data_IF_302339553575
#
_entry.id   IF_302339553575
#
_cell.length_a   1.000
_cell.length_b   1.000
_cell.length_c   1.000
_cell.angle_alpha   90.00
_cell.angle_beta   90.00
_cell.angle_gamma   90.00
#
_symmetry.space_group_name_H-M   'P 1'
#
loop_
_entity.id
_entity.type
_entity.pdbx_description
1 polymer ?
#
# COMPACT_ATOMS: atom_id res chain seq x y z
N UNK A 1 -9.91 6.11 4.15
CA UNK A 1 -10.52 5.73 3.13
C UNK A 1 -10.93 4.59 2.76
N UNK A 2 -10.04 4.26 2.64
CA UNK A 2 -9.62 2.68 1.72
C UNK A 2 -9.25 1.84 2.66
N UNK A 3 -8.77 1.95 3.83
CA UNK A 3 -8.61 1.32 4.77
C UNK A 3 -9.02 0.31 5.10
N UNK A 4 -10.06 -0.33 5.13
CA UNK A 4 -11.11 -1.68 5.51
C UNK A 4 -10.51 -2.22 4.09
N UNK A 5 -10.70 -1.67 2.87
CA UNK A 5 -10.65 -2.64 1.49
C UNK A 5 -9.11 -2.79 1.35
N UNK A 6 -8.20 -2.32 1.93
CA UNK A 6 -6.36 -2.15 1.56
C UNK A 6 -6.22 -3.43 2.92
N UNK A 7 -6.66 -3.28 4.04
CA UNK A 7 -6.31 -4.45 5.24
C UNK A 7 -7.42 -6.02 4.48
N UNK A 8 -8.50 -6.07 3.62
CA UNK A 8 -8.81 -7.32 3.28
C UNK A 8 -8.43 -7.42 1.68
N UNK A 9 -7.78 -6.59 1.27
CA UNK A 9 -6.87 -7.33 0.16
C UNK A 9 -5.27 -7.44 0.49
N UNK A 10 -4.77 -7.17 1.60
CA UNK A 10 -3.81 -7.62 1.75
C UNK A 10 -3.96 -9.16 2.78
N UNK A 11 -5.37 -9.52 3.52
CA UNK A 11 -4.80 -10.55 3.63
C UNK A 11 -5.24 -11.90 2.66
N UNK A 12 -5.63 -11.28 1.45
CA UNK A 12 -6.35 -12.17 0.29
C UNK A 12 -5.18 -12.50 -0.53
N UNK A 13 -4.14 -12.16 -0.20
CA UNK A 13 -3.11 -11.50 -1.17
C UNK A 13 -3.11 -10.84 -2.31
N UNK A 14 -3.92 -10.04 -2.71
CA UNK A 14 -3.81 -9.74 -3.81
C UNK A 14 -3.08 -9.11 -4.56
N UNK A 15 -2.99 -8.45 -5.68
CA UNK A 15 -1.77 -8.82 -6.60
C UNK A 15 -1.40 -6.94 -6.11
N UNK A 16 -0.05 -6.97 -5.93
CA UNK A 16 0.56 -5.98 -5.20
C UNK A 16 1.50 -5.25 -6.76
N UNK A 17 1.60 -4.02 -6.42
CA UNK A 17 2.49 -2.82 -7.42
C UNK A 17 3.99 -3.13 -6.56
N UNK A 18 4.91 -3.62 -7.58
CA UNK A 18 6.40 -3.37 -7.73
C UNK A 18 6.46 -3.64 -6.38
N UNK A 19 7.92 -3.08 -5.68
CA UNK A 19 8.24 -3.20 -4.10
C UNK A 19 7.51 -3.02 -2.85
N UNK A 20 6.28 -1.77 -3.13
CA UNK A 20 5.82 -1.10 -2.71
C UNK A 20 4.86 -1.83 -1.50
N UNK A 21 4.43 -3.29 -1.70
CA UNK A 21 3.23 -3.21 -0.98
C UNK A 21 1.73 -3.10 -1.61
N UNK A 22 1.45 -2.06 -2.16
CA UNK A 22 0.55 -1.20 -2.89
C UNK A 22 -0.61 -2.04 -3.16
N UNK A 23 -1.71 -2.86 -3.10
CA UNK A 23 -2.54 -3.33 -3.75
C UNK A 23 -2.96 -3.02 -5.28
N UNK A 24 -2.87 -3.51 -6.32
CA UNK A 24 -2.78 -2.87 -7.51
C UNK A 24 -4.41 -2.99 -7.95
N UNK A 25 -5.26 -3.48 -7.28
CA UNK A 25 -7.00 -3.46 -7.69
C UNK A 25 -6.99 -1.98 -7.54
N UNK A 26 -6.88 -1.31 -6.80
CA UNK A 26 -7.26 0.86 -6.04
C UNK A 26 -5.85 1.16 -7.33
N UNK A 27 -5.12 1.10 -7.90
CA UNK A 27 -3.53 1.74 -8.55
C UNK A 27 -4.56 1.75 -9.98
N UNK A 28 -5.02 0.57 -10.41
CA UNK A 28 -5.38 -0.12 -12.05
C UNK A 28 -6.57 0.46 -12.33
N UNK A 29 -7.71 0.67 -11.07
CA UNK A 29 -8.99 1.21 -11.44
C UNK A 29 -8.49 2.75 -11.76
N UNK A 30 -7.72 3.55 -11.19
CA UNK A 30 -7.67 4.60 -11.47
C UNK A 30 -6.80 5.30 -12.64
N UNK A 31 -5.99 4.00 -12.94
CA UNK A 31 -5.06 4.42 -14.01
C UNK A 31 -6.13 4.16 -15.46
N UNK A 32 -6.99 3.22 -15.24
CA UNK A 32 -7.63 3.16 -16.13
C UNK A 32 -9.19 4.01 -16.60
N UNK A 33 -9.58 4.80 -15.32
CA UNK A 33 -10.23 5.94 -16.00
C UNK A 33 -9.38 7.13 -16.52
N UNK A 34 -8.39 7.38 -15.98
CA UNK A 34 -7.08 8.25 -16.75
C UNK A 34 -7.04 8.21 -18.01
N UNK A 35 -6.53 6.86 -17.93
CA UNK A 35 -6.20 6.81 -19.83
C UNK A 35 -7.46 6.90 -20.72
N UNK A 36 -9.15 6.46 -19.98
CA UNK A 36 -10.02 6.76 -21.22
C UNK A 36 -10.34 7.99 -21.80
N UNK A 37 -10.75 7.49 -22.71
CA UNK A 37 -10.80 8.68 -24.05
C UNK A 37 -12.64 9.19 -23.91
N UNK A 38 -12.71 10.08 -23.89
CA UNK A 38 -14.81 11.04 -23.64
C UNK A 38 -15.26 11.11 -22.57
N UNK A 39 -14.66 10.59 -21.76
CA UNK A 39 -15.62 10.80 -20.24
C UNK A 39 -16.32 11.93 -19.79
N UNK A 40 -17.41 11.83 -19.97
CA UNK A 40 -18.68 12.86 -20.14
C UNK A 40 -19.13 12.59 -18.37
N UNK A 41 -18.99 11.68 -17.86
CA UNK A 41 -19.52 11.65 -16.40
C UNK A 41 -19.26 10.98 -15.17
N UNK A 42 -19.21 11.22 -14.58
CA UNK A 42 -18.86 10.39 -13.18
C UNK A 42 -19.02 9.03 -13.22
N UNK A 43 -20.27 8.79 -13.47
CA UNK A 43 -20.96 7.43 -13.56
C UNK A 43 -19.85 6.41 -14.73
N UNK A 44 -19.58 6.95 -15.77
CA UNK A 44 -18.45 6.17 -16.47
C UNK A 44 -17.29 5.94 -16.30
N UNK A 45 -16.92 6.57 -15.29
CA UNK A 45 -15.72 6.58 -14.77
C UNK A 45 -15.71 5.37 -13.30
N UNK A 46 -17.22 5.59 -12.91
CA UNK A 46 -17.14 4.27 -11.98
C UNK A 46 -17.37 2.87 -12.41
N UNK A 47 -18.02 2.89 -13.63
CA UNK A 47 -18.08 1.76 -14.64
C UNK A 47 -16.60 1.55 -15.03
N UNK A 48 -15.66 2.06 -15.58
CA UNK A 48 -14.45 1.80 -16.22
C UNK A 48 -13.70 1.62 -14.89
N UNK A 49 -13.42 2.08 -13.37
CA UNK A 49 -12.97 1.40 -12.38
C UNK A 49 -13.57 0.20 -11.97
N UNK A 50 -14.71 -0.15 -11.57
CA UNK A 50 -15.13 -1.50 -11.22
C UNK A 50 -14.66 -2.85 -12.36
N UNK A 51 -14.55 -2.56 -13.60
CA UNK A 51 -13.97 -3.27 -14.42
C UNK A 51 -12.81 -3.72 -14.30
N UNK A 52 -11.75 -2.86 -14.31
CA UNK A 52 -10.58 -2.84 -14.05
C UNK A 52 -10.01 -3.60 -12.48
N UNK A 53 -11.16 -3.06 -11.47
CA UNK A 53 -10.64 -3.60 -10.16
C UNK A 53 -11.40 -5.15 -9.91
N UNK A 54 -11.96 -5.39 -10.61
CA UNK A 54 -12.59 -7.13 -10.24
C UNK A 54 -11.49 -7.73 -10.83
N UNK A 55 -10.70 -7.57 -11.70
CA UNK A 55 -9.34 -8.48 -12.49
C UNK A 55 -8.76 -8.41 -11.56
N UNK A 56 -8.03 -7.69 -10.24
CA UNK A 56 -7.52 -7.68 -8.79
C UNK A 56 -7.97 -8.13 -8.19
N UNK A 57 -9.65 -8.40 -7.54
CA UNK A 57 -10.05 -8.23 -6.30
C UNK A 57 -9.75 -9.80 -5.26
N UNK A 58 -9.46 -10.61 -6.46
CA UNK A 58 -9.47 -12.34 -6.02
C UNK A 58 -11.17 -12.98 -5.54
N UNK A 59 -11.96 -11.88 -6.47
CA UNK A 59 -13.40 -12.51 -6.22
C UNK A 59 -14.14 -12.00 -4.68
N UNK A 60 -13.89 -11.23 -4.42
CA UNK A 60 -13.60 -11.00 -2.84
C UNK A 60 -14.86 -10.01 -2.79
N UNK A 61 -16.61 -10.28 -2.97
CA UNK A 61 -17.75 -9.37 -2.93
C UNK A 61 -17.63 -8.30 -2.35
N UNK A 62 -17.50 -8.59 -1.07
CA UNK A 62 -17.43 -7.72 -0.10
C UNK A 62 -16.59 -6.29 0.08
N UNK A 63 -15.68 -6.55 -0.40
CA UNK A 63 -14.27 -5.64 -0.68
C UNK A 63 -15.09 -4.90 -2.45
N UNK A 64 -15.51 -5.44 -3.01
CA UNK A 64 -15.81 -4.96 -4.02
C UNK A 64 -16.97 -3.78 -3.98
N UNK A 65 -17.93 -4.47 -3.51
CA UNK A 65 -19.27 -3.45 -2.89
C UNK A 65 -19.02 -2.31 -2.07
N UNK A 66 -18.08 -2.49 -1.26
CA UNK A 66 -17.15 -1.42 -0.46
C UNK A 66 -16.37 -0.49 -1.50
N UNK A 67 -16.30 -1.11 -2.30
CA UNK A 67 -15.07 0.27 -3.13
C UNK A 67 -16.09 1.12 -4.22
N UNK A 68 -17.17 -0.29 -4.78
CA UNK A 68 -18.59 1.05 -5.47
C UNK A 68 -18.87 2.05 -5.03
N UNK A 69 -19.22 1.71 -3.70
CA UNK A 69 -20.36 2.43 -2.80
C UNK A 69 -18.64 4.03 -2.36
N UNK A 70 -17.81 3.61 -2.37
CA UNK A 70 -17.34 4.55 -2.38
C UNK A 70 -16.90 5.25 -3.73
N UNK A 71 -16.61 4.57 -4.95
CA UNK A 71 -16.55 5.73 -6.47
C UNK A 71 -17.41 6.11 -6.58
N UNK A 72 -19.12 5.66 -6.49
CA UNK A 72 -20.84 6.44 -6.35
C UNK A 72 -20.92 7.48 -5.66
N UNK A 73 -19.86 7.60 -4.28
CA UNK A 73 -20.01 8.18 -3.65
C UNK A 73 -19.17 9.94 -3.84
N UNK A 74 -17.57 9.58 -4.53
CA UNK A 74 -17.04 10.69 -5.05
C UNK A 74 -16.79 11.06 -6.31
N UNK A 75 -17.88 10.42 -7.26
CA UNK A 75 -18.14 10.44 -8.56
C UNK A 75 -19.21 11.13 -9.17
N UNK A 76 -20.24 11.25 -7.77
CA UNK A 76 -21.52 11.39 -8.04
C UNK A 76 -21.52 13.59 -8.67
N UNK A 77 -22.78 13.41 -9.39
CA UNK A 77 -23.01 14.69 -9.91
C UNK A 77 -21.44 15.06 -10.76
N UNK A 78 -20.78 14.51 -10.95
CA UNK A 78 -18.86 14.91 -11.51
C UNK A 78 -19.36 15.01 -13.11
N UNK A 79 -19.01 16.18 -13.78
CA UNK A 79 -19.58 15.98 -15.40
C UNK A 79 -18.02 16.65 -15.91
N UNK A 80 -17.84 16.64 -17.00
CA UNK A 80 -16.24 16.67 -17.58
C UNK A 80 -15.17 15.86 -17.58
N UNK A 81 -14.83 15.62 -18.32
CA UNK A 81 -13.52 14.63 -18.15
C UNK A 81 -12.86 15.58 -17.68
N UNK A 82 -12.03 16.53 -17.38
CA UNK A 82 -11.20 17.21 -16.78
C UNK A 82 -11.37 17.21 -15.56
N UNK A 83 -12.47 16.75 -14.76
CA UNK A 83 -12.59 17.32 -13.14
C UNK A 83 -13.01 15.44 -12.67
N UNK A 84 -13.28 14.92 -13.76
CA UNK A 84 -13.46 13.34 -13.58
C UNK A 84 -11.79 12.57 -13.33
N UNK A 85 -11.44 13.31 -14.31
CA UNK A 85 -9.63 12.64 -14.44
C UNK A 85 -8.71 13.30 -13.12
N UNK A 86 -8.91 14.44 -12.90
CA UNK A 86 -8.10 15.09 -11.55
C UNK A 86 -8.70 14.35 -10.28
N UNK A 87 -10.09 14.25 -10.51
CA UNK A 87 -10.79 13.18 -9.03
C UNK A 87 -10.07 12.39 -9.20
N UNK A 88 -9.98 11.21 -10.18
CA UNK A 88 -9.19 9.84 -10.16
C UNK A 88 -7.96 9.78 -9.72
N UNK A 89 -6.96 10.90 -10.13
CA UNK A 89 -6.10 11.23 -9.97
C UNK A 89 -6.01 11.15 -8.25
N UNK A 90 -6.22 12.55 -7.89
CA UNK A 90 -6.51 12.68 -6.11
C UNK A 90 -6.73 11.14 -5.77
N UNK A 91 -7.46 10.59 -5.41
CA UNK A 91 -8.04 8.90 -5.07
C UNK A 91 -7.20 7.70 -5.62
N UNK A 92 -6.20 8.13 -6.57
CA UNK A 92 -4.78 7.09 -7.03
C UNK A 92 -3.99 7.61 -6.02
N UNK A 93 -3.34 8.80 -5.56
CA UNK A 93 -2.98 9.49 -4.45
C UNK A 93 -3.11 8.99 -3.21
N UNK A 94 -4.12 8.83 -2.74
CA UNK A 94 -5.12 8.70 -1.37
C UNK A 94 -4.66 7.40 -1.41
N UNK A 95 -5.35 6.26 -2.45
CA UNK A 95 -4.80 5.01 -1.87
C UNK A 95 -3.43 4.65 -1.82
N UNK A 96 -2.26 5.05 -2.60
CA UNK A 96 -1.34 4.97 -2.09
C UNK A 96 -0.27 5.15 -1.16
N UNK A 97 -1.12 6.53 -0.84
CA UNK A 97 -0.56 7.11 0.98
C UNK A 97 -1.10 5.87 1.91
N UNK A 98 -2.67 5.74 1.87
CA UNK A 98 -2.93 5.06 2.58
C UNK A 98 -2.72 3.57 2.77
N UNK A 99 -2.43 3.03 1.72
CA UNK A 99 -1.51 1.72 1.66
C UNK A 99 -0.15 1.46 2.07
N UNK A 100 0.21 2.78 1.75
CA UNK A 100 1.83 3.09 2.65
C UNK A 100 1.85 3.65 3.98
N UNK A 101 0.72 3.62 4.41
CA UNK A 101 0.36 3.85 5.87
C UNK A 101 0.27 2.50 6.68
N UNK A 102 -0.16 2.02 6.02
CA UNK A 102 -0.52 0.68 6.55
C UNK A 102 0.25 -0.58 6.43
N UNK A 103 1.21 -0.58 5.16
CA UNK A 103 1.75 -1.87 4.87
C UNK A 103 2.83 -1.17 4.55
N UNK A 104 3.74 0.32 4.11
CA UNK A 104 4.76 0.78 3.93
C UNK A 104 5.87 -0.07 5.01
N UNK A 105 6.78 -0.54 4.40
CA UNK A 105 8.15 -0.44 5.54
C UNK A 105 8.42 0.42 6.49
N UNK A 106 8.68 0.42 7.67
CA UNK A 106 8.58 1.03 8.81
C UNK A 106 9.65 1.69 8.18
N UNK A 107 9.89 2.84 7.99
CA UNK A 107 11.01 3.40 7.46
C UNK A 107 11.95 3.68 9.24
N UNK A 108 13.29 3.15 8.91
CA UNK A 108 13.79 3.36 10.22
C UNK A 108 14.44 4.91 10.27
N UNK A 109 13.64 5.65 10.60
CA UNK A 109 14.04 6.87 11.04
C UNK A 109 14.94 7.47 12.32
N UNK A 110 15.19 6.45 12.61
CA UNK A 110 16.14 6.80 14.10
C UNK A 110 17.39 6.54 13.65
N UNK A 111 18.67 6.94 13.32
CA UNK A 111 19.81 5.93 13.53
C UNK A 111 20.74 6.29 15.11
N UNK A 112 20.86 5.10 15.78
CA UNK A 112 21.38 4.92 16.83
C UNK A 112 23.37 4.76 16.65
N UNK A 113 23.73 5.56 17.13
CA UNK A 113 25.38 5.21 17.24
C UNK A 113 25.79 4.81 18.65
N UNK A 114 25.90 3.78 19.00
CA UNK A 114 26.78 2.87 20.03
C UNK A 114 28.53 2.90 19.97
N UNK A 115 29.26 3.53 20.71
CA UNK A 115 30.85 3.33 20.85
C UNK A 115 30.75 2.18 21.70
N UNK A 116 31.35 1.48 20.94
CA UNK A 116 32.13 0.14 21.32
C UNK A 116 33.61 -0.22 21.65
N UNK A 117 33.84 -0.86 22.27
CA UNK A 117 35.95 -1.38 22.52
C UNK A 117 35.62 -2.02 21.55
N UNK A 118 37.13 -2.07 20.83
CA UNK A 118 36.96 -3.15 19.62
C UNK A 118 36.65 -4.91 20.15
N UNK A 119 37.12 -4.81 21.54
CA UNK A 119 36.73 -6.65 21.84
C UNK A 119 35.64 -6.76 21.87
N UNK A 120 34.86 -5.53 22.53
CA UNK A 120 33.04 -5.86 22.65
C UNK A 120 32.51 -5.58 21.47
N UNK A 121 33.10 -5.05 20.56
CA UNK A 121 32.68 -5.36 18.58
C UNK A 121 32.81 -6.80 18.03
N UNK A 122 33.89 -7.39 18.36
CA UNK A 122 34.23 -8.64 17.78
C UNK A 122 33.54 -9.80 18.39
N UNK A 123 33.41 -9.69 19.68
CA UNK A 123 32.37 -10.76 20.86
C UNK A 123 30.79 -10.55 19.67
N UNK A 124 30.46 -9.31 19.90
CA UNK A 124 29.35 -9.08 18.97
C UNK A 124 29.13 -9.39 17.90
N UNK A 125 30.23 -9.60 16.74
CA UNK A 125 30.65 -9.73 15.76
C UNK A 125 30.25 -11.27 15.50
N UNK A 126 30.97 -12.08 16.42
CA UNK A 126 31.07 -13.41 16.37
C UNK A 126 29.67 -13.95 16.99
N UNK A 127 28.86 -13.71 17.63
CA UNK A 127 27.64 -14.09 18.41
C UNK A 127 26.53 -13.43 17.03
N UNK A 128 26.78 -12.64 16.68
CA UNK A 128 25.67 -12.36 15.29
C UNK A 128 26.02 -12.92 14.36
N UNK A 129 26.96 -13.47 13.99
CA UNK A 129 27.31 -14.34 12.86
C UNK A 129 26.97 -15.86 13.23
N UNK A 130 27.33 -16.55 14.72
CA UNK A 130 26.53 -17.55 14.99
C UNK A 130 25.08 -17.81 14.97
N UNK A 131 24.54 -16.34 15.01
CA UNK A 131 23.02 -16.48 14.83
C UNK A 131 22.63 -16.09 13.10
N UNK A 132 23.37 -16.34 12.08
CA UNK A 132 22.93 -15.88 10.85
C UNK A 132 22.91 -14.52 11.04
N UNK A 133 23.09 -13.52 11.83
CA UNK A 133 22.24 -12.28 11.58
C UNK A 133 23.77 -11.09 11.49
N UNK A 134 23.21 -9.98 11.06
CA UNK A 134 23.94 -8.61 11.08
C UNK A 134 24.26 -8.31 12.49
N UNK A 135 24.89 -7.57 12.89
CA UNK A 135 25.38 -6.82 14.04
C UNK A 135 24.36 -6.18 14.54
N UNK A 136 23.69 -5.43 13.61
CA UNK A 136 22.21 -4.43 14.05
C UNK A 136 21.00 -5.05 14.30
N UNK A 137 20.79 -6.13 13.80
CA UNK A 137 19.67 -7.20 13.74
C UNK A 137 19.85 -7.82 14.82
N UNK A 138 20.84 -8.72 15.16
CA UNK A 138 21.56 -9.24 16.64
C UNK A 138 21.85 -8.05 17.47
N UNK A 139 21.69 -6.71 17.78
CA UNK A 139 21.93 -5.96 18.90
C UNK A 139 19.89 -5.71 18.97
N UNK A 140 19.31 -5.24 17.87
CA UNK A 140 18.04 -5.54 18.33
C UNK A 140 17.20 -6.53 18.54
N UNK A 141 17.72 -7.85 18.28
CA UNK A 141 16.67 -8.93 19.09
C UNK A 141 17.21 -8.95 20.56
N UNK A 142 18.25 -8.89 21.22
CA UNK A 142 18.73 -8.64 22.50
C UNK A 142 18.28 -7.66 23.08
N UNK A 143 18.01 -6.60 22.80
CA UNK A 143 17.39 -5.07 22.83
C UNK A 143 15.90 -5.63 23.01
N UNK A 144 15.28 -7.09 22.74
CA UNK A 144 13.98 -7.39 22.50
C UNK A 144 13.02 -6.08 21.33
N UNK A 145 13.82 -5.43 20.49
CA UNK A 145 13.31 -4.38 19.64
C UNK A 145 12.51 -5.20 18.32
N UNK A 146 11.98 -6.56 18.38
CA UNK A 146 11.54 -7.24 17.16
C UNK A 146 10.56 -7.22 17.00
N UNK A 147 10.27 -7.50 16.15
CA UNK A 147 9.06 -6.99 15.47
C UNK A 147 7.97 -7.74 16.08
N UNK A 148 6.98 -7.66 16.62
CA UNK A 148 5.76 -8.69 16.45
C UNK A 148 5.38 -8.73 15.32
N UNK A 149 5.13 -9.74 15.04
CA UNK A 149 4.39 -10.07 13.52
C UNK A 149 3.63 -9.67 12.93
#
# INVERSE_FOLDING_TARGET
>A
MFESILKKLHRTNAPITGKSKIPAAGVKAFEAILKSKGLKEGSEAVKIALSEFSKYNNENEETFQEFKKILEREFSGLRGARIIKAKAKALKELWEAEAKALFGPVRRTKWISIRVTEEEYNKILEEANKEGLDVSNYIRKKLGLSYEV
#
